data_IF_062914695864
#
_entry.id   IF_062914695864
#
_cell.length_a   1.000
_cell.length_b   1.000
_cell.length_c   1.000
_cell.angle_alpha   90.00
_cell.angle_beta   90.00
_cell.angle_gamma   90.00
#
_symmetry.space_group_name_H-M   'P 1'
#
loop_
_entity.id
_entity.type
_entity.pdbx_description
1 polymer ?
#
# COMPACT_ATOMS: atom_id res chain seq x y z
N UNK A 1 32.75 -57.61 6.14
CA UNK A 1 32.18 -55.87 6.55
C UNK A 1 31.07 -55.86 6.74
N UNK A 2 31.42 -54.76 7.87
CA UNK A 2 30.09 -54.61 8.86
C UNK A 2 28.39 -54.05 8.41
N UNK A 3 27.49 -55.13 8.29
CA UNK A 3 25.97 -55.29 7.66
C UNK A 3 25.75 -53.50 7.64
N UNK A 4 25.64 -52.58 8.27
CA UNK A 4 25.22 -51.19 8.47
C UNK A 4 26.09 -50.34 7.37
N UNK A 5 27.61 -51.09 6.95
CA UNK A 5 28.02 -50.41 5.96
C UNK A 5 28.08 -50.34 4.32
N UNK A 6 27.41 -52.04 4.58
CA UNK A 6 27.26 -52.42 3.22
C UNK A 6 25.84 -51.83 2.68
N UNK A 7 24.67 -51.95 3.50
CA UNK A 7 23.43 -51.13 3.43
C UNK A 7 23.76 -49.63 3.41
N UNK A 8 24.25 -49.08 4.15
CA UNK A 8 24.70 -48.04 3.82
C UNK A 8 24.99 -47.49 2.08
N UNK A 9 26.23 -48.33 1.75
CA UNK A 9 26.39 -48.22 0.33
C UNK A 9 25.45 -48.38 -0.65
N UNK A 10 24.32 -49.18 -0.92
CA UNK A 10 23.30 -48.89 -1.62
C UNK A 10 22.66 -48.26 -1.25
N UNK A 11 21.94 -47.67 -0.43
CA UNK A 11 20.77 -46.57 0.13
C UNK A 11 21.81 -45.45 -1.02
N UNK A 12 23.08 -45.42 -0.43
CA UNK A 12 23.80 -44.24 -1.06
C UNK A 12 23.70 -44.29 -2.65
N UNK A 13 24.16 -44.87 -3.20
CA UNK A 13 24.16 -45.16 -4.82
C UNK A 13 22.51 -45.05 -5.19
N UNK A 14 21.85 -45.79 -4.40
CA UNK A 14 20.14 -45.01 -5.13
C UNK A 14 20.12 -44.06 -4.60
N UNK A 15 20.97 -42.89 -4.41
CA UNK A 15 20.18 -41.29 -4.55
C UNK A 15 20.14 -40.83 -3.15
N UNK A 16 20.37 -41.62 -1.82
CA UNK A 16 20.20 -41.14 -0.28
C UNK A 16 20.73 -39.89 0.43
N UNK A 17 20.96 -39.19 0.95
CA UNK A 17 21.59 -38.56 1.35
C UNK A 17 22.12 -38.78 2.83
N UNK A 18 23.22 -38.16 3.13
CA UNK A 18 23.95 -38.53 4.69
C UNK A 18 22.84 -38.89 5.91
N UNK A 19 22.10 -37.68 5.94
CA UNK A 19 20.82 -37.20 6.67
C UNK A 19 19.95 -38.42 7.01
N UNK A 20 19.19 -38.73 5.52
CA UNK A 20 18.57 -40.11 5.30
C UNK A 20 19.27 -41.11 5.56
N UNK A 21 20.34 -41.67 5.37
CA UNK A 21 21.20 -42.68 5.33
C UNK A 21 21.17 -42.89 6.89
N UNK A 22 21.65 -41.42 7.55
CA UNK A 22 21.91 -41.51 8.77
C UNK A 22 21.00 -42.31 10.09
N UNK A 23 19.41 -41.74 9.53
CA UNK A 23 18.29 -42.05 10.15
C UNK A 23 17.85 -43.22 10.12
N UNK A 24 17.94 -43.65 9.19
CA UNK A 24 17.51 -45.37 8.44
C UNK A 24 18.05 -46.64 8.71
N UNK A 25 19.47 -46.27 9.13
CA UNK A 25 21.21 -46.91 9.95
C UNK A 25 21.10 -46.66 11.46
N UNK A 26 20.42 -45.40 11.79
CA UNK A 26 20.67 -45.18 12.69
C UNK A 26 22.39 -45.27 13.25
N UNK A 27 23.14 -44.48 12.82
CA UNK A 27 24.73 -43.98 12.43
C UNK A 27 25.04 -42.77 12.23
N UNK A 28 26.43 -42.27 13.06
CA UNK A 28 26.61 -40.51 12.57
C UNK A 28 27.14 -40.25 10.99
N UNK A 29 27.07 -39.11 11.05
CA UNK A 29 27.35 -38.82 9.70
C UNK A 29 29.04 -38.78 9.50
N UNK A 30 29.79 -38.75 10.60
CA UNK A 30 30.77 -39.09 10.85
C UNK A 30 31.62 -40.19 10.21
N UNK A 31 31.10 -41.26 10.71
CA UNK A 31 31.13 -42.97 10.35
C UNK A 31 30.87 -42.86 8.75
N UNK A 32 30.10 -41.82 8.07
CA UNK A 32 29.29 -42.09 6.44
C UNK A 32 29.92 -41.05 5.82
N UNK A 33 30.90 -40.08 6.28
CA UNK A 33 32.07 -39.53 5.82
C UNK A 33 33.15 -40.34 5.23
N UNK A 34 33.59 -41.08 6.30
CA UNK A 34 34.76 -42.16 6.45
C UNK A 34 34.24 -43.44 5.72
N UNK A 35 33.28 -44.10 5.16
CA UNK A 35 32.82 -44.75 5.06
C UNK A 35 32.96 -44.72 3.28
N UNK A 36 32.26 -43.00 2.58
CA UNK A 36 32.35 -43.56 1.43
C UNK A 36 33.78 -42.38 0.96
N UNK A 37 34.65 -41.67 1.78
CA UNK A 37 35.39 -41.17 1.28
C UNK A 37 36.05 -41.62 -0.30
N UNK A 38 35.69 -42.98 -0.50
CA UNK A 38 36.64 -43.53 -2.14
C UNK A 38 35.22 -43.34 -2.77
N UNK A 39 33.98 -43.55 -2.46
CA UNK A 39 32.99 -43.23 -3.49
C UNK A 39 33.05 -42.94 -4.75
N UNK A 40 33.40 -43.38 -5.56
CA UNK A 40 32.51 -41.95 -6.88
C UNK A 40 30.98 -42.72 -6.89
N UNK A 41 29.85 -41.74 -6.99
CA UNK A 41 28.75 -41.91 -7.48
C UNK A 41 28.45 -41.24 -8.70
N UNK A 42 27.11 -42.73 -9.10
CA UNK A 42 26.90 -42.53 -10.75
C UNK A 42 26.68 -41.53 -11.01
N UNK A 43 26.30 -40.87 -11.83
CA UNK A 43 25.56 -39.51 -12.35
C UNK A 43 24.19 -39.51 -11.95
N UNK A 44 23.46 -40.69 -12.52
CA UNK A 44 22.30 -40.56 -11.82
C UNK A 44 21.77 -40.09 -9.95
N UNK A 45 22.35 -41.11 -9.61
CA UNK A 45 22.32 -40.52 -8.24
C UNK A 45 22.78 -39.47 -7.74
N UNK A 46 23.90 -38.58 -8.11
CA UNK A 46 23.95 -37.17 -8.32
C UNK A 46 23.08 -36.16 -8.47
N UNK A 47 22.61 -36.69 -9.83
CA UNK A 47 21.16 -35.53 -10.07
C UNK A 47 20.58 -35.80 -9.38
N UNK A 48 19.91 -37.15 -8.70
CA UNK A 48 18.48 -37.31 -7.77
C UNK A 48 18.95 -36.27 -6.37
N UNK A 49 20.26 -36.35 -5.77
CA UNK A 49 20.71 -35.83 -4.67
C UNK A 49 20.66 -34.35 -5.31
N UNK A 50 21.33 -33.74 -6.72
CA UNK A 50 21.21 -32.37 -6.68
C UNK A 50 19.27 -31.84 -6.74
N UNK A 51 18.66 -32.62 -7.11
CA UNK A 51 17.38 -31.85 -7.47
C UNK A 51 16.33 -32.01 -5.83
N UNK A 52 17.09 -33.19 -5.46
CA UNK A 52 16.68 -33.15 -3.67
C UNK A 52 16.84 -31.46 -3.16
N UNK A 53 18.35 -31.49 -2.88
CA UNK A 53 18.98 -30.39 -2.57
C UNK A 53 18.88 -28.90 -3.13
N UNK A 54 17.70 -28.74 -4.31
CA UNK A 54 17.14 -28.24 -4.65
C UNK A 54 16.01 -27.60 -4.47
N UNK A 55 15.13 -28.92 -4.26
CA UNK A 55 13.83 -28.53 -3.51
C UNK A 55 13.72 -28.17 -2.37
N UNK A 56 14.68 -28.82 -1.57
CA UNK A 56 14.98 -28.27 -0.16
C UNK A 56 15.44 -27.30 -0.05
N UNK A 57 15.98 -26.42 -0.74
CA UNK A 57 16.54 -25.33 -0.71
C UNK A 57 15.03 -24.13 -1.11
N UNK A 58 14.26 -24.50 -2.33
CA UNK A 58 13.66 -23.66 -2.60
C UNK A 58 11.96 -23.63 -1.73
N UNK A 59 12.13 -24.81 -1.13
CA UNK A 59 11.11 -24.82 -0.26
C UNK A 59 11.43 -24.48 1.44
N UNK A 60 12.64 -24.29 1.63
CA UNK A 60 13.09 -23.48 3.04
C UNK A 60 13.41 -22.11 2.48
N UNK A 61 13.91 -21.60 1.72
CA UNK A 61 13.37 -20.16 0.77
C UNK A 61 11.98 -19.69 1.00
N UNK A 62 11.19 -20.49 0.48
CA UNK A 62 9.52 -19.91 0.44
C UNK A 62 8.85 -19.95 1.82
N UNK A 63 9.40 -21.33 2.93
CA UNK A 63 8.60 -21.19 4.13
C UNK A 63 9.43 -19.91 4.85
N UNK A 64 10.68 -19.52 4.96
CA UNK A 64 11.42 -18.77 5.63
C UNK A 64 10.83 -17.74 5.11
N UNK A 65 10.42 -17.05 3.95
CA UNK A 65 9.99 -15.76 2.88
C UNK A 65 8.61 -15.59 3.87
N UNK A 66 7.79 -16.49 4.04
CA UNK A 66 6.58 -16.45 4.07
C UNK A 66 6.22 -16.42 5.67
N UNK A 67 7.07 -17.21 6.73
CA UNK A 67 7.16 -16.52 8.10
C UNK A 67 7.77 -15.07 8.12
N UNK A 68 8.71 -14.59 7.38
CA UNK A 68 9.41 -13.39 7.75
C UNK A 68 7.84 -12.25 6.89
N UNK A 69 7.56 -12.27 5.88
CA UNK A 69 6.19 -11.41 5.41
C UNK A 69 5.40 -11.69 6.13
N UNK A 70 5.14 -12.65 7.08
CA UNK A 70 4.10 -12.69 7.84
C UNK A 70 4.21 -11.47 9.38
N UNK A 71 5.61 -12.11 9.57
CA UNK A 71 6.50 -11.28 10.89
C UNK A 71 5.89 -9.86 10.62
N UNK A 72 6.27 -9.39 9.41
CA UNK A 72 6.77 -7.70 9.09
C UNK A 72 5.10 -7.18 8.57
N UNK A 73 4.65 -8.24 8.64
CA UNK A 73 2.58 -7.66 8.34
C UNK A 73 2.46 -7.41 9.68
N UNK A 74 2.78 -8.42 10.23
CA UNK A 74 2.10 -8.08 12.30
C UNK A 74 2.80 -7.01 12.73
N UNK A 75 4.47 -6.92 12.07
CA UNK A 75 5.10 -5.47 13.32
C UNK A 75 4.05 -4.10 12.44
N UNK A 76 4.52 -4.01 11.28
CA UNK A 76 4.05 -3.01 10.59
C UNK A 76 2.33 -2.42 11.15
N UNK A 77 1.64 -3.52 11.33
CA UNK A 77 0.44 -3.51 12.24
C UNK A 77 0.24 -2.88 13.39
N UNK A 78 1.00 -3.43 13.85
CA UNK A 78 1.61 -2.79 15.52
C UNK A 78 1.82 -1.86 15.40
N UNK A 79 2.86 -1.11 14.67
CA UNK A 79 3.97 0.04 14.39
C UNK A 79 2.54 1.25 14.48
N UNK A 80 1.81 0.78 13.05
CA UNK A 80 0.63 1.79 12.39
C UNK A 80 -0.24 1.83 13.87
N UNK A 81 -0.84 1.00 15.07
CA UNK A 81 -1.75 0.91 15.70
C UNK A 81 -1.32 2.20 17.25
N UNK A 82 -0.01 1.80 17.17
CA UNK A 82 0.59 2.32 18.50
C UNK A 82 0.73 4.02 17.63
N UNK A 83 1.34 3.82 16.51
CA UNK A 83 1.28 5.47 15.92
C UNK A 83 0.06 6.09 15.87
N UNK A 84 -0.75 5.65 15.75
CA UNK A 84 -2.38 6.20 15.42
C UNK A 84 -2.75 6.66 16.95
N UNK A 85 -2.40 5.78 17.90
CA UNK A 85 -2.94 6.36 19.54
C UNK A 85 -2.19 7.36 19.80
N UNK A 86 -1.39 7.63 19.50
CA UNK A 86 -0.69 8.55 19.44
C UNK A 86 -1.41 10.16 19.21
N UNK A 87 -2.06 9.91 18.25
CA UNK A 87 -3.14 11.00 17.88
C UNK A 87 -4.03 11.59 18.69
N UNK A 88 -4.04 12.43 19.18
CA UNK A 88 -5.29 13.25 20.22
C UNK A 88 -6.36 13.69 19.02
N UNK A 89 -7.82 14.37 19.89
CA UNK A 89 -8.37 14.41 19.41
C UNK A 89 -7.96 16.31 18.62
N UNK A 90 -8.27 16.34 17.38
CA UNK A 90 -8.02 17.69 16.50
C UNK A 90 -8.58 18.79 17.43
N UNK A 91 -7.64 20.06 17.97
CA UNK A 91 -7.68 21.15 18.14
C UNK A 91 -7.87 21.52 16.82
N UNK A 92 -8.49 22.96 17.28
CA UNK A 92 -9.15 24.02 15.83
C UNK A 92 -7.50 24.14 15.12
N UNK A 93 -6.66 24.50 16.07
CA UNK A 93 -5.28 25.00 15.53
C UNK A 93 -4.72 23.82 14.75
N UNK A 94 -4.89 22.62 15.20
CA UNK A 94 -4.44 21.44 14.58
C UNK A 94 -4.93 21.34 13.33
N UNK A 95 -6.03 20.98 13.72
CA UNK A 95 -7.13 21.01 12.46
C UNK A 95 -6.86 21.89 11.22
N UNK A 96 -6.25 23.34 11.69
CA UNK A 96 -5.81 24.38 10.92
C UNK A 96 -5.16 24.10 9.98
N UNK A 97 -3.56 23.54 10.64
CA UNK A 97 -2.41 22.69 10.16
C UNK A 97 -2.58 22.00 9.07
N UNK A 98 -2.98 21.01 9.39
CA UNK A 98 -3.85 19.87 8.68
C UNK A 98 -4.59 19.57 7.69
N UNK A 99 -5.03 20.81 7.59
CA UNK A 99 -5.98 21.35 6.42
C UNK A 99 -5.38 21.87 5.44
N UNK A 100 -4.55 23.42 5.84
CA UNK A 100 -3.73 24.05 5.40
C UNK A 100 -2.71 23.10 4.51
N UNK A 101 -1.84 22.51 5.08
CA UNK A 101 -0.57 21.85 4.79
C UNK A 101 -1.43 20.73 3.15
N UNK A 102 -2.19 19.72 3.22
CA UNK A 102 -2.90 18.93 2.19
C UNK A 102 -3.27 19.87 1.34
N UNK A 103 -3.93 21.33 1.32
CA UNK A 103 -4.15 22.17 0.72
C UNK A 103 -3.07 22.65 -0.19
N UNK A 104 -1.94 22.74 0.14
CA UNK A 104 -0.82 23.26 -0.05
C UNK A 104 -0.07 22.71 -0.90
N UNK A 105 -0.24 20.89 -0.84
CA UNK A 105 0.11 19.83 -1.53
C UNK A 105 -0.78 19.67 -2.54
N UNK A 106 -2.34 19.33 -2.33
CA UNK A 106 -3.17 19.03 -3.82
C UNK A 106 -3.90 20.11 -4.12
N UNK A 107 -4.24 21.05 -3.42
CA UNK A 107 -4.78 22.17 -3.99
C UNK A 107 -4.47 22.90 -4.91
N UNK A 108 -5.42 23.52 -5.55
CA UNK A 108 -4.80 24.35 -6.80
C UNK A 108 -4.54 25.84 -6.38
N UNK A 109 -2.88 26.30 -6.76
CA UNK A 109 -2.64 27.53 -5.89
C UNK A 109 -2.38 28.39 -6.94
N UNK A 110 -2.64 28.05 -8.31
CA UNK A 110 -2.56 29.10 -9.08
C UNK A 110 -3.33 30.37 -9.24
N UNK A 111 -2.59 31.43 -9.18
CA UNK A 111 -3.09 33.21 -8.61
C UNK A 111 -3.31 33.78 -10.61
N UNK A 112 -2.44 33.59 -11.04
CA UNK A 112 -1.84 34.69 -12.35
C UNK A 112 -3.19 34.37 -13.36
N UNK A 113 -4.08 33.39 -13.36
CA UNK A 113 -4.88 33.97 -14.12
C UNK A 113 -6.07 33.39 -14.13
N UNK A 114 -6.47 34.11 -12.57
CA UNK A 114 -7.78 34.30 -12.45
C UNK A 114 -8.33 34.90 -11.41
N UNK A 115 -9.02 36.21 -11.98
CA UNK A 115 -9.47 37.53 -11.29
C UNK A 115 -9.85 36.91 -9.75
N UNK A 116 -11.06 35.57 -9.68
CA UNK A 116 -11.36 35.79 -8.65
C UNK A 116 -11.09 33.71 -7.97
N UNK A 117 -10.24 33.64 -7.44
CA UNK A 117 -9.64 32.23 -6.95
C UNK A 117 -10.44 31.47 -6.08
N UNK A 118 -10.94 30.38 -5.74
CA UNK A 118 -11.82 29.75 -5.28
C UNK A 118 -11.29 28.14 -4.62
N UNK A 119 -11.43 28.05 -3.32
CA UNK A 119 -10.51 26.76 -3.24
C UNK A 119 -10.87 25.73 -3.27
N UNK A 120 -9.96 24.61 -4.51
CA UNK A 120 -10.14 23.67 -5.17
C UNK A 120 -9.12 22.38 -4.74
N UNK A 121 -10.00 21.47 -3.77
CA UNK A 121 -8.67 20.46 -3.72
C UNK A 121 -9.82 19.50 -4.00
N UNK A 122 -8.78 18.36 -4.74
CA UNK A 122 -9.83 17.09 -5.63
C UNK A 122 -8.68 15.82 -4.82
N UNK A 123 -9.22 14.88 -4.41
CA UNK A 123 -8.95 13.86 -4.14
C UNK A 123 -9.64 12.28 -4.69
N UNK A 124 -9.03 11.63 -4.74
CA UNK A 124 -9.37 9.93 -5.07
C UNK A 124 -9.66 9.47 -3.15
N UNK A 125 -8.81 9.27 -2.22
CA UNK A 125 -8.83 9.05 -1.41
C UNK A 125 -10.50 9.74 -0.27
N UNK A 126 -11.23 8.85 0.00
CA UNK A 126 -12.32 9.26 0.40
C UNK A 126 -12.03 10.14 2.27
N UNK A 127 -10.75 9.29 2.76
CA UNK A 127 -10.85 10.01 3.93
C UNK A 127 -9.72 11.53 3.59
N UNK A 128 -9.17 11.38 3.06
CA UNK A 128 -8.48 12.88 2.63
C UNK A 128 -9.74 13.85 2.61
N UNK A 129 -11.01 13.45 1.73
CA UNK A 129 -11.66 14.46 1.10
C UNK A 129 -12.10 14.79 2.86
N UNK A 130 -12.76 13.61 3.34
CA UNK A 130 -13.49 13.79 4.59
C UNK A 130 -13.13 14.66 6.06
N UNK A 131 -11.32 14.55 5.82
CA UNK A 131 -10.56 15.24 6.58
C UNK A 131 -10.63 17.15 6.28
N UNK A 132 -10.81 16.78 4.82
CA UNK A 132 -10.80 18.24 4.17
C UNK A 132 -11.72 18.81 4.58
N UNK A 133 -12.75 18.10 4.43
CA UNK A 133 -14.01 18.84 4.38
C UNK A 133 -14.81 19.29 6.09
N UNK A 134 -13.71 18.57 6.70
CA UNK A 134 -14.12 18.93 8.41
C UNK A 134 -13.55 20.39 8.35
N UNK A 135 -12.32 19.92 7.63
CA UNK A 135 -11.65 21.66 7.97
C UNK A 135 -12.45 23.14 6.99
N UNK A 136 -13.05 22.54 6.20
CA UNK A 136 -13.64 23.55 5.41
C UNK A 136 -14.67 23.84 6.36
N UNK A 137 -15.24 22.72 7.39
CA UNK A 137 -16.76 22.93 7.79
C UNK A 137 -16.20 23.89 9.47
N UNK A 138 -15.23 23.21 10.06
CA UNK A 138 -15.01 23.84 11.48
C UNK A 138 -14.05 24.96 11.41
N UNK A 139 -12.66 24.82 10.53
CA UNK A 139 -11.74 26.00 10.77
C UNK A 139 -12.48 27.35 9.61
N UNK A 140 -12.56 26.87 8.42
CA UNK A 140 -12.64 28.00 7.59
C UNK A 140 -14.66 28.33 7.81
N UNK A 141 -15.58 27.50 8.17
CA UNK A 141 -16.55 28.20 8.47
C UNK A 141 -17.25 28.05 7.08
N UNK A 142 -17.66 27.30 6.36
CA UNK A 142 -17.66 27.54 4.93
C UNK A 142 -18.99 27.20 4.92
N UNK A 143 -20.28 28.19 4.31
CA UNK A 143 -21.36 28.13 4.39
C UNK A 143 -21.70 26.76 3.21
N UNK A 144 -22.65 25.64 3.68
CA UNK A 144 -22.94 24.68 2.57
C UNK A 144 -23.66 24.89 0.90
N UNK A 145 -24.39 26.11 0.91
CA UNK A 145 -24.36 26.80 -0.06
C UNK A 145 -23.13 27.97 -0.98
N UNK A 146 -21.98 27.29 -0.79
CA UNK A 146 -20.64 27.92 -1.12
C UNK A 146 -19.77 26.59 -1.72
N UNK A 147 -19.77 25.31 -1.00
CA UNK A 147 -19.82 24.42 -1.44
C UNK A 147 -19.96 23.80 -2.57
N UNK A 148 -19.00 23.49 -3.76
CA UNK A 148 -19.49 23.21 -5.09
C UNK A 148 -18.59 21.41 -5.41
N UNK A 149 -19.32 20.46 -4.73
CA UNK A 149 -18.96 19.11 -5.05
C UNK A 149 -18.68 18.63 -6.43
N UNK A 150 -17.61 18.40 -7.04
CA UNK A 150 -17.66 17.34 -8.54
C UNK A 150 -16.98 16.36 -8.26
N UNK A 151 -17.85 14.91 -8.92
CA UNK A 151 -17.23 13.85 -9.19
C UNK A 151 -16.30 14.34 -10.48
N UNK A 152 -15.43 13.71 -10.54
CA UNK A 152 -14.41 13.58 -11.78
C UNK A 152 -13.85 12.13 -12.24
N UNK A 153 -14.72 10.99 -13.00
CA UNK A 153 -14.83 10.09 -13.65
C UNK A 153 -14.31 9.57 -15.39
N UNK A 154 -13.84 8.39 -15.21
CA UNK A 154 -13.75 8.17 -16.59
C UNK A 154 -14.97 7.55 -17.08
N UNK A 155 -14.96 7.76 -18.64
CA UNK A 155 -16.36 7.26 -19.05
C UNK A 155 -16.89 5.83 -18.75
N UNK A 156 -15.78 4.62 -18.11
CA UNK A 156 -16.37 2.95 -17.93
C UNK A 156 -17.14 3.46 -16.56
N UNK A 157 -17.16 4.51 -15.86
CA UNK A 157 -17.57 4.31 -14.79
C UNK A 157 -19.13 5.25 -14.28
N UNK A 158 -19.84 4.64 -13.54
CA UNK A 158 -21.30 4.67 -13.59
C UNK A 158 -21.41 6.08 -12.69
N UNK A 159 -21.45 7.10 -13.17
CA UNK A 159 -22.12 8.44 -12.83
C UNK A 159 -22.95 8.27 -11.53
N UNK A 160 -24.17 7.23 -11.61
CA UNK A 160 -24.87 7.56 -10.08
C UNK A 160 -23.99 6.37 -8.84
N UNK A 161 -23.36 5.86 -9.17
CA UNK A 161 -22.78 4.83 -8.21
C UNK A 161 -21.75 5.70 -7.45
N UNK A 162 -20.96 6.33 -8.28
CA UNK A 162 -20.16 7.50 -7.59
C UNK A 162 -20.76 8.70 -6.58
N UNK A 163 -21.43 9.20 -7.01
CA UNK A 163 -22.46 10.42 -6.80
C UNK A 163 -22.81 9.89 -5.56
N UNK A 164 -23.25 8.70 -6.00
CA UNK A 164 -24.04 7.81 -4.44
C UNK A 164 -23.29 7.46 -2.87
N UNK A 165 -21.61 7.03 -3.62
CA UNK A 165 -20.82 6.85 -2.94
C UNK A 165 -20.14 7.96 -2.02
N UNK A 166 -19.80 9.71 -2.93
CA UNK A 166 -19.37 10.48 -2.36
C UNK A 166 -20.27 11.36 -1.35
N UNK A 167 -21.59 11.16 -1.76
CA UNK A 167 -23.04 11.88 -1.02
C UNK A 167 -22.94 11.38 0.37
N UNK A 168 -22.80 9.88 0.64
CA UNK A 168 -22.68 9.01 1.71
C UNK A 168 -21.52 9.28 2.55
N UNK A 169 -20.43 9.52 2.14
CA UNK A 169 -19.01 9.83 3.07
C UNK A 169 -18.85 11.27 3.21
N UNK A 170 -19.48 12.51 1.94
CA UNK A 170 -19.40 13.50 2.93
C UNK A 170 -20.19 14.36 3.31
N UNK A 171 -21.40 13.54 3.74
CA UNK A 171 -22.87 14.02 4.37
C UNK A 171 -23.37 15.21 3.45
N UNK A 172 -23.43 14.86 2.00
CA UNK A 172 -23.96 16.04 1.07
C UNK A 172 -25.17 15.71 0.21
N UNK A 173 -26.56 16.53 0.46
CA UNK A 173 -27.15 15.85 -0.50
C UNK A 173 -26.60 15.66 -2.05
N UNK A 174 -27.29 14.84 -2.67
CA UNK A 174 -26.93 14.42 -3.87
C UNK A 174 -26.99 15.34 -5.38
N UNK A 175 -27.90 15.68 -5.17
CA UNK A 175 -28.36 17.35 -6.16
C UNK A 175 -27.48 18.34 -6.49
N UNK A 176 -26.18 18.63 -4.84
CA UNK A 176 -25.23 19.69 -5.12
C UNK A 176 -24.09 19.06 -6.33
N UNK A 177 -23.84 17.43 -6.28
CA UNK A 177 -22.72 16.62 -7.09
C UNK A 177 -23.21 17.01 -8.46
N UNK A 178 -22.20 17.30 -8.90
CA UNK A 178 -22.05 17.81 -10.74
C UNK A 178 -21.04 16.34 -11.16
N UNK A 179 -21.26 16.01 -12.28
CA UNK A 179 -20.52 15.30 -12.53
C UNK A 179 -19.13 15.71 -14.01
N UNK A 180 -17.94 15.42 -13.84
CA UNK A 180 -17.45 15.26 -14.76
C UNK A 180 -17.09 14.16 -15.75
N UNK A 181 -16.62 14.23 -16.78
CA UNK A 181 -15.68 12.68 -17.62
C UNK A 181 -14.71 13.57 -17.76
N UNK A 182 -13.52 12.83 -17.42
CA UNK A 182 -12.38 12.97 -17.83
C UNK A 182 -11.69 11.79 -18.81
N UNK A 183 -10.50 12.15 -19.88
CA UNK A 183 -10.12 11.22 -20.44
C UNK A 183 -8.71 11.77 -20.24
N UNK A 184 -7.87 10.35 -19.55
CA UNK A 184 -6.86 10.27 -19.38
C UNK A 184 -5.84 10.51 -21.00
N UNK A 185 -5.64 11.15 -21.11
CA UNK A 185 -4.33 10.95 -22.87
C UNK A 185 -3.41 10.41 -21.94
N UNK A 186 -2.65 10.63 -21.13
CA UNK A 186 -1.82 9.99 -20.67
C UNK A 186 -1.62 8.94 -19.59
N UNK A 187 -2.57 8.55 -19.70
CA UNK A 187 -2.86 6.25 -19.43
C UNK A 187 -2.41 6.14 -20.95
N UNK A 188 -3.32 6.74 -21.81
CA UNK A 188 -3.10 5.48 -23.43
C UNK A 188 -4.33 4.37 -23.35
N UNK A 189 -5.21 4.84 -22.62
CA UNK A 189 -5.81 3.42 -22.14
C UNK A 189 -5.06 1.76 -21.31
N UNK A 190 -4.27 2.12 -20.53
CA UNK A 190 -3.43 1.22 -20.19
C UNK A 190 -3.36 1.18 -18.98
N UNK A 191 -4.37 1.68 -17.87
CA UNK A 191 -4.08 1.96 -16.75
C UNK A 191 -5.77 1.08 -16.22
N UNK A 192 -5.19 0.27 -15.13
CA UNK A 192 -6.16 -0.95 -14.98
C UNK A 192 -7.84 -0.63 -15.04
N UNK A 193 -8.52 -0.68 -15.48
CA UNK A 193 -9.81 -0.32 -15.55
C UNK A 193 -10.95 0.34 -14.21
N UNK A 194 -10.24 -0.42 -13.21
CA UNK A 194 -10.61 -0.24 -11.85
C UNK A 194 -10.38 0.52 -10.77
N UNK A 195 -9.05 1.18 -11.49
CA UNK A 195 -8.28 1.76 -9.87
C UNK A 195 -8.66 2.56 -9.25
N UNK A 196 -9.68 3.34 -10.08
CA UNK A 196 -10.77 4.21 -8.91
C UNK A 196 -12.13 4.03 -9.39
N UNK A 197 -12.68 3.36 -8.77
CA UNK A 197 -14.08 2.78 -8.90
C UNK A 197 -15.58 4.10 -8.89
N UNK A 198 -14.94 5.23 -7.64
CA UNK A 198 -16.04 6.32 -7.77
C UNK A 198 -15.32 7.32 -8.34
N UNK A 199 -14.23 7.52 -9.08
CA UNK A 199 -13.63 8.20 -9.23
C UNK A 199 -12.61 9.10 -8.42
N UNK A 200 -12.78 10.64 -8.38
CA UNK A 200 -11.62 11.74 -7.55
C UNK A 200 -13.27 12.65 -7.05
N UNK A 201 -13.17 12.88 -5.95
CA UNK A 201 -13.92 14.17 -5.99
C UNK A 201 -13.09 15.48 -5.92
N UNK A 202 -13.59 16.18 -6.58
CA UNK A 202 -13.10 17.68 -6.12
C UNK A 202 -14.52 18.25 -5.36
N UNK A 203 -13.87 19.00 -4.31
CA UNK A 203 -14.42 20.48 -3.42
C UNK A 203 -13.80 21.86 -3.96
N UNK A 204 -14.79 22.18 -4.34
CA UNK A 204 -15.01 23.90 -4.78
C UNK A 204 -15.36 24.66 -3.62
N UNK A 205 -14.66 25.89 -3.25
CA UNK A 205 -15.91 26.70 -2.22
C UNK A 205 -15.77 27.78 -3.11
N UNK A 206 -16.59 28.40 -3.23
CA UNK A 206 -16.82 29.83 -4.14
C UNK A 206 -16.79 30.90 -3.15
N UNK A 207 -15.52 31.81 -3.16
CA UNK A 207 -15.54 32.66 -2.56
C UNK A 207 -13.99 33.21 -2.49
N UNK A 208 -12.96 34.47 -2.74
CA UNK A 208 -11.98 34.78 -3.21
C UNK A 208 -11.41 34.37 -1.54
N UNK A 209 -11.91 35.14 -0.77
CA UNK A 209 -11.79 35.74 0.96
C UNK A 209 -10.93 34.16 1.69
N UNK A 210 -11.99 32.88 1.11
CA UNK A 210 -11.91 31.73 1.47
C UNK A 210 -10.12 30.79 1.30
N UNK A 211 -10.17 31.40 -0.04
CA UNK A 211 -8.92 30.52 -0.75
C UNK A 211 -7.88 31.75 -0.25
N UNK A 212 -7.69 33.08 -0.21
CA UNK A 212 -6.73 33.69 0.45
C UNK A 212 -6.40 33.47 2.21
N UNK A 213 -7.73 33.21 2.89
CA UNK A 213 -7.28 32.63 4.26
C UNK A 213 -6.37 31.39 4.45
N UNK A 214 -6.24 30.34 3.52
CA UNK A 214 -5.82 28.95 3.40
C UNK A 214 -4.05 29.80 3.06
N UNK A 215 -3.91 30.81 2.06
CA UNK A 215 -3.07 31.03 1.55
C UNK A 215 -2.13 32.13 2.61
N UNK A 216 -2.82 33.04 3.58
CA UNK A 216 -2.03 33.48 4.40
C UNK A 216 -1.34 32.05 5.61
N UNK A 217 -2.53 31.06 5.76
CA UNK A 217 -1.87 30.09 6.64
C UNK A 217 -0.45 29.41 6.22
N UNK A 218 -0.38 28.97 4.68
CA UNK A 218 0.70 28.52 4.10
C UNK A 218 1.90 29.51 4.02
N UNK A 219 1.54 30.71 3.84
CA UNK A 219 2.30 31.64 4.16
C UNK A 219 2.96 31.54 5.71
N UNK A 220 2.39 31.64 6.64
CA UNK A 220 2.92 31.44 8.06
C UNK A 220 3.21 30.55 8.35
N UNK A 221 3.09 28.84 7.12
CA UNK A 221 3.58 27.59 7.78
C UNK A 221 5.33 27.77 7.16
N UNK A 222 5.04 28.59 6.13
CA UNK A 222 6.18 28.76 5.24
C UNK A 222 7.37 29.68 6.42
N UNK A 223 7.06 30.45 7.17
CA UNK A 223 8.00 31.56 7.25
C UNK A 223 8.05 31.02 9.17
N UNK A 224 7.44 29.65 9.88
CA UNK A 224 7.86 28.98 11.09
C UNK A 224 8.69 28.14 10.38
N UNK A 225 8.44 27.03 9.18
CA UNK A 225 9.91 26.18 8.98
C UNK A 225 11.29 26.57 8.28
N UNK A 226 11.39 27.95 8.49
CA UNK A 226 12.69 28.70 7.79
C UNK A 226 13.30 29.49 9.17
#
# INVERSE_FOLDING_TARGET
MHPKRQEAFKLRLAGKSYSEIAKTLDVSKGSLSLWFKSLKLPRTAQKLLEEKMRFAREHGLFENNRRRTQAIKVENQRIRQTSAAGINPLSEYELLLVGAAPYWAEGYNRQDKVVSPCISFGNSNPDMVVLFLHFLREVIRTPEEKLRPFVQIHHNIDAGSAVKFWAKICDIPKEHFRVTHQTSRASRGKRPYNSLPYGTLKLNVVGRQYFFRIKGWIDGLIKQAA
#
